data_IF_193356655892
#
_entry.id   IF_193356655892
#
_cell.length_a   1.000
_cell.length_b   1.000
_cell.length_c   1.000
_cell.angle_alpha   90.00
_cell.angle_beta   90.00
_cell.angle_gamma   90.00
#
_symmetry.space_group_name_H-M   'P 1'
#
loop_
_entity.id
_entity.type
_entity.pdbx_description
1 polymer ?
#
# COMPACT_ATOMS: atom_id res chain seq x y z
N UNK A 1 -30.01 -19.39 -3.16
CA UNK A 1 -29.20 -18.89 -3.09
C UNK A 1 -28.30 -19.87 -1.67
N UNK A 2 -27.50 -20.97 -2.03
CA UNK A 2 -27.09 -21.46 -0.72
C UNK A 2 -25.86 -20.57 0.31
N UNK A 3 -26.54 -20.72 1.61
CA UNK A 3 -25.58 -20.66 2.71
C UNK A 3 -24.55 -21.68 2.82
N UNK A 4 -23.39 -20.86 2.64
CA UNK A 4 -21.98 -21.59 3.40
C UNK A 4 -22.33 -21.55 4.94
N UNK A 5 -21.84 -22.57 5.80
CA UNK A 5 -21.57 -22.23 7.18
C UNK A 5 -20.36 -22.25 7.64
N UNK A 6 -19.38 -21.14 8.10
CA UNK A 6 -18.13 -21.91 8.50
C UNK A 6 -17.98 -21.43 9.57
N UNK A 7 -16.93 -22.33 10.77
CA UNK A 7 -16.85 -22.23 11.88
C UNK A 7 -16.05 -21.31 12.10
N UNK A 8 -15.05 -20.32 13.16
CA UNK A 8 -14.07 -19.20 13.27
C UNK A 8 -12.40 -19.90 13.02
N UNK A 9 -12.65 -20.98 13.49
CA UNK A 9 -11.31 -21.91 12.99
C UNK A 9 -11.01 -22.14 11.73
N UNK A 10 -12.26 -22.36 10.29
CA UNK A 10 -12.25 -22.40 9.04
C UNK A 10 -11.96 -21.36 8.61
N UNK A 11 -12.64 -19.93 9.19
CA UNK A 11 -11.97 -18.98 8.75
C UNK A 11 -10.35 -17.96 9.16
N UNK A 12 -10.35 -18.79 9.97
CA UNK A 12 -8.76 -18.12 11.05
C UNK A 12 -7.92 -19.07 9.66
N UNK A 13 -8.17 -20.01 9.77
CA UNK A 13 -7.01 -21.06 8.96
C UNK A 13 -7.15 -20.99 7.28
N UNK A 14 -8.57 -20.41 6.90
CA UNK A 14 -8.08 -19.33 5.67
C UNK A 14 -7.17 -17.92 5.55
N UNK A 15 -7.57 -17.02 6.23
CA UNK A 15 -7.34 -15.82 6.43
C UNK A 15 -5.19 -16.28 6.91
N UNK A 16 -4.94 -17.09 7.81
CA UNK A 16 -3.84 -17.42 7.42
C UNK A 16 -3.10 -17.32 6.52
N UNK A 17 -4.20 -18.74 5.68
CA UNK A 17 -3.37 -19.16 4.49
C UNK A 17 -3.25 -17.98 3.31
N UNK A 18 -4.51 -17.26 3.17
CA UNK A 18 -4.36 -15.89 2.44
C UNK A 18 -3.37 -15.01 2.55
N UNK A 19 -2.83 -14.87 3.73
CA UNK A 19 -2.17 -13.83 4.13
C UNK A 19 -0.43 -14.20 4.41
N UNK A 20 -0.07 -15.61 3.72
CA UNK A 20 1.08 -16.40 3.86
C UNK A 20 1.67 -16.21 5.28
N UNK A 21 0.96 -16.78 6.50
CA UNK A 21 1.38 -16.83 7.55
C UNK A 21 1.20 -18.31 7.78
N UNK A 22 0.22 -18.99 7.35
CA UNK A 22 0.40 -20.57 7.77
C UNK A 22 1.28 -21.28 6.86
N UNK A 23 1.99 -20.42 5.75
CA UNK A 23 2.75 -21.40 4.98
C UNK A 23 3.68 -19.85 4.47
N UNK A 24 4.68 -19.60 4.33
CA UNK A 24 5.69 -18.49 4.17
C UNK A 24 6.22 -18.82 2.18
N UNK A 25 5.75 -17.71 1.43
CA UNK A 25 5.93 -17.84 0.26
C UNK A 25 7.50 -17.92 -0.29
N UNK A 26 7.54 -18.30 -0.99
CA UNK A 26 9.45 -18.22 -1.93
C UNK A 26 9.48 -16.55 -2.59
N UNK A 27 10.57 -16.03 -2.00
CA UNK A 27 10.76 -14.81 -2.89
C UNK A 27 10.44 -14.28 -4.09
N UNK A 28 10.36 -15.09 -5.09
CA UNK A 28 9.81 -14.90 -6.54
C UNK A 28 8.55 -14.44 -6.25
N UNK A 29 7.52 -14.57 -5.73
CA UNK A 29 6.35 -13.93 -5.20
C UNK A 29 5.77 -12.54 -4.24
N UNK A 30 7.44 -11.95 -4.03
CA UNK A 30 7.19 -10.85 -3.02
C UNK A 30 6.23 -9.99 -3.61
N UNK A 31 6.08 -9.30 -5.04
CA UNK A 31 5.11 -8.83 -5.27
C UNK A 31 3.71 -9.51 -4.60
N UNK A 32 3.47 -10.26 -5.36
CA UNK A 32 2.19 -10.84 -5.56
C UNK A 32 1.91 -11.12 -3.70
N UNK A 33 2.91 -11.00 -2.73
CA UNK A 33 2.29 -11.33 -1.40
C UNK A 33 1.44 -10.11 -0.89
N UNK A 34 2.67 -8.76 -1.17
CA UNK A 34 2.22 -7.57 -0.74
C UNK A 34 0.54 -7.52 -1.54
N UNK A 35 0.47 -7.73 -2.47
CA UNK A 35 -0.66 -7.73 -3.51
C UNK A 35 -1.89 -8.32 -2.68
N UNK A 36 -1.79 -9.82 -2.20
CA UNK A 36 -2.52 -10.37 -1.43
C UNK A 36 -3.59 -10.29 -0.35
N UNK A 37 -2.09 -9.05 0.60
CA UNK A 37 -2.51 -8.51 1.78
C UNK A 37 -3.28 -7.19 1.65
N UNK A 38 -3.33 -6.93 0.41
CA UNK A 38 -3.78 -5.36 0.34
C UNK A 38 -2.64 -4.19 0.75
N UNK A 39 -1.48 -4.26 0.41
CA UNK A 39 -0.71 -3.79 0.92
C UNK A 39 0.09 -3.89 2.32
N UNK A 40 1.31 -3.66 2.28
CA UNK A 40 2.32 -3.41 3.40
C UNK A 40 2.19 -2.16 4.75
N UNK A 41 1.70 -2.10 5.47
CA UNK A 41 2.17 -0.62 6.45
C UNK A 41 3.38 -0.27 6.75
N UNK A 42 3.24 1.01 6.03
CA UNK A 42 5.29 1.35 5.73
C UNK A 42 5.68 2.47 6.14
N UNK A 43 4.87 3.04 7.32
CA UNK A 43 5.24 4.46 8.44
C UNK A 43 6.26 4.26 8.67
N UNK A 44 7.00 2.94 9.45
CA UNK A 44 8.28 2.55 9.66
C UNK A 44 8.62 1.39 8.94
N UNK A 45 9.72 1.26 8.20
CA UNK A 45 10.37 0.77 6.56
C UNK A 45 10.81 -0.83 7.21
N UNK A 46 11.23 -0.82 8.70
CA UNK A 46 11.49 -1.74 9.33
C UNK A 46 10.67 -2.79 9.76
N UNK A 47 8.99 -2.24 10.23
CA UNK A 47 7.96 -2.78 10.25
C UNK A 47 7.18 -3.56 9.25
N UNK A 48 7.61 -2.88 8.27
CA UNK A 48 7.09 -3.34 7.05
C UNK A 48 7.81 -4.75 6.27
N UNK A 49 9.10 -4.46 6.63
CA UNK A 49 10.17 -5.48 6.53
C UNK A 49 10.03 -6.55 6.67
N UNK A 50 9.93 -6.41 8.24
CA UNK A 50 9.22 -7.80 9.38
C UNK A 50 8.31 -8.44 8.66
N UNK A 51 7.32 -7.22 8.57
CA UNK A 51 5.90 -8.19 8.20
C UNK A 51 5.84 -8.89 6.54
N UNK A 52 6.93 -8.55 5.98
CA UNK A 52 6.83 -9.30 4.83
C UNK A 52 7.78 -10.92 5.02
N UNK A 53 9.33 -10.30 5.78
CA UNK A 53 9.64 -11.28 6.04
C UNK A 53 9.00 -12.52 6.88
N UNK A 54 8.06 -12.01 7.77
CA UNK A 54 6.71 -13.29 8.06
C UNK A 54 6.44 -13.88 7.14
N UNK A 55 6.04 -13.47 5.75
CA UNK A 55 5.01 -14.08 5.04
C UNK A 55 6.14 -14.38 3.63
N UNK A 56 7.58 -14.39 3.52
CA UNK A 56 8.26 -14.52 2.75
C UNK A 56 9.60 -15.43 3.06
N UNK A 57 9.60 -16.32 2.56
CA UNK A 57 10.95 -17.43 2.52
C UNK A 57 12.36 -16.54 2.30
N UNK A 58 13.15 -16.81 2.83
CA UNK A 58 14.51 -16.08 2.59
C UNK A 58 14.67 -14.97 1.62
N UNK A 59 13.49 -14.01 2.22
CA UNK A 59 13.44 -12.36 1.85
C UNK A 59 14.73 -11.92 2.36
N UNK A 60 15.57 -11.03 2.36
CA UNK A 60 16.08 -9.86 3.20
C UNK A 60 15.68 -8.22 2.83
N UNK A 61 16.53 -7.78 3.90
CA UNK A 61 16.09 -5.79 3.23
C UNK A 61 16.38 -5.69 1.90
N UNK A 62 17.21 -5.71 1.57
CA UNK A 62 17.92 -5.30 0.45
C UNK A 62 17.24 -5.88 -0.88
N UNK A 63 16.85 -6.83 -0.60
CA UNK A 63 15.41 -7.46 -1.98
C UNK A 63 14.39 -6.13 -1.49
N UNK A 64 13.65 -6.33 -1.21
CA UNK A 64 12.85 -5.17 -0.59
C UNK A 64 12.98 -3.88 -1.02
N UNK A 65 14.43 -3.51 -0.56
CA UNK A 65 14.71 -2.01 -1.11
C UNK A 65 14.71 -2.04 -2.63
N UNK A 66 15.83 -3.48 -3.05
CA UNK A 66 15.62 -3.14 -4.81
C UNK A 66 14.66 -3.58 -5.31
N UNK A 67 13.44 -4.18 -4.65
CA UNK A 67 11.81 -3.99 -5.24
C UNK A 67 11.30 -2.73 -4.99
N UNK A 68 11.91 -1.59 -4.33
CA UNK A 68 10.96 -0.60 -4.22
C UNK A 68 11.50 0.45 -4.79
N UNK A 69 13.24 0.31 -5.08
CA UNK A 69 14.29 1.63 -5.83
C UNK A 69 14.38 1.01 -7.25
N UNK A 70 15.22 0.25 -6.95
CA UNK A 70 15.52 -0.37 -8.65
C UNK A 70 14.90 -0.69 -9.37
N UNK A 71 13.97 -2.14 -9.09
CA UNK A 71 13.18 -2.77 -10.46
C UNK A 71 11.76 -1.86 -10.09
N UNK A 72 11.46 -1.10 -9.20
CA UNK A 72 10.21 -0.39 -8.80
C UNK A 72 8.93 -1.50 -9.24
N UNK A 73 9.16 -2.54 -8.82
CA UNK A 73 7.98 -3.71 -8.84
C UNK A 73 6.94 -3.10 -7.14
N UNK A 74 7.71 -2.30 -6.00
CA UNK A 74 6.75 -2.15 -4.82
C UNK A 74 7.06 -0.56 -5.13
N UNK A 75 5.78 -0.40 -5.02
CA UNK A 75 5.88 1.88 -4.40
C UNK A 75 5.87 1.96 -3.05
N UNK A 76 5.77 3.10 -2.76
CA UNK A 76 6.00 3.43 -0.71
C UNK A 76 4.23 4.45 -1.36
N UNK A 77 3.76 4.84 -0.93
CA UNK A 77 2.60 5.94 -0.98
C UNK A 77 1.99 6.16 0.16
N UNK A 78 1.11 7.05 -0.07
CA UNK A 78 0.03 7.09 0.97
C UNK A 78 -1.53 6.62 0.62
N UNK A 79 -1.90 5.18 1.34
CA UNK A 79 -3.18 5.13 0.57
C UNK A 79 -4.47 4.91 1.78
N UNK A 80 -4.79 3.92 2.15
CA UNK A 80 -5.75 3.20 3.37
C UNK A 80 -5.34 4.12 4.44
N UNK A 81 -6.79 4.59 4.85
CA UNK A 81 -6.87 5.22 6.07
C UNK A 81 -5.62 6.52 6.06
N UNK A 82 -4.79 7.28 4.90
CA UNK A 82 -4.36 8.20 4.82
C UNK A 82 -2.62 8.07 5.32
N UNK A 83 -2.46 6.90 5.82
CA UNK A 83 -1.13 6.01 6.03
C UNK A 83 -0.14 5.52 4.50
N UNK A 84 1.43 5.95 5.18
CA UNK A 84 2.17 5.04 3.68
C UNK A 84 1.93 3.70 4.15
N UNK A 85 1.65 3.06 2.67
CA UNK A 85 1.49 1.32 2.55
C UNK A 85 3.14 1.31 1.17
N UNK A 86 3.39 -0.19 1.30
CA UNK A 86 3.80 -0.72 -0.05
C UNK A 86 2.94 -1.70 -0.83
N UNK A 87 2.77 -0.89 -2.36
CA UNK A 87 1.86 -1.59 -3.03
C UNK A 87 2.64 -2.52 -3.64
N UNK A 88 1.96 -3.21 -5.05
CA UNK A 88 2.87 -3.34 -6.41
C UNK A 88 2.04 -2.69 -6.77
N UNK A 89 3.05 -1.87 -8.09
CA UNK A 89 3.17 -0.71 -8.39
C UNK A 89 2.20 -1.02 -9.88
N UNK A 90 1.76 -2.16 -10.45
CA UNK A 90 0.93 -2.56 -10.99
C UNK A 90 -0.54 -2.64 -10.41
N UNK A 91 -0.47 -2.28 -9.23
CA UNK A 91 -2.20 -2.45 -8.80
C UNK A 91 -2.67 -0.81 -8.16
N UNK A 92 -1.40 0.04 -8.51
CA UNK A 92 -1.20 1.35 -7.56
C UNK A 92 -2.62 2.34 -8.33
N UNK A 93 -2.89 1.68 -9.52
CA UNK A 93 -3.86 2.30 -10.39
C UNK A 93 -5.77 2.23 -9.72
N UNK A 94 -5.56 0.76 -9.20
CA UNK A 94 -6.97 0.45 -8.16
C UNK A 94 -7.04 1.06 -7.01
N UNK A 95 -6.37 1.34 -6.87
CA UNK A 95 -6.06 2.08 -5.18
C UNK A 95 -6.39 3.52 -5.09
N UNK A 96 -5.87 4.42 -6.21
CA UNK A 96 -5.83 5.42 -6.60
C UNK A 96 -7.62 5.83 -6.87
N UNK A 97 -8.28 4.66 -7.62
CA UNK A 97 -9.83 4.79 -8.45
C UNK A 97 -10.48 4.60 -6.83
N UNK A 98 -10.18 3.45 -6.11
CA UNK A 98 -11.22 3.22 -4.56
C UNK A 98 -10.85 4.49 -3.76
N UNK A 99 -9.74 5.47 -3.93
CA UNK A 99 -9.48 6.54 -3.22
C UNK A 99 -10.02 7.78 -3.63
N UNK A 100 -10.75 7.73 -4.75
CA UNK A 100 -10.67 8.79 -5.62
C UNK A 100 -11.50 9.86 -4.91
N UNK A 101 -12.82 9.53 -4.10
CA UNK A 101 -13.47 10.18 -3.15
C UNK A 101 -12.82 10.88 -1.96
N UNK A 102 -11.69 10.35 -1.62
CA UNK A 102 -10.72 11.12 -0.58
C UNK A 102 -10.64 12.33 -0.46
N UNK A 103 -11.32 12.91 -0.66
CA UNK A 103 -11.27 14.70 -1.52
C UNK A 103 -11.13 15.53 0.30
N UNK A 104 -10.87 14.85 1.50
CA UNK A 104 -10.77 15.69 2.56
C UNK A 104 -9.52 17.24 2.94
N UNK A 105 -8.67 16.67 1.98
CA UNK A 105 -7.67 17.33 1.99
C UNK A 105 -8.20 19.25 0.95
N UNK A 106 -9.27 19.23 0.55
CA UNK A 106 -10.10 20.42 -0.07
C UNK A 106 -11.34 20.76 0.79
N UNK A 107 -11.46 20.11 2.27
CA UNK A 107 -12.75 20.87 3.32
C UNK A 107 -12.27 22.01 3.75
N UNK A 108 -12.82 23.05 4.00
CA UNK A 108 -12.39 24.26 4.50
C UNK A 108 -11.93 24.05 6.01
N UNK A 109 -12.46 22.97 6.48
CA UNK A 109 -11.92 22.96 8.36
C UNK A 109 -10.14 22.41 8.05
N UNK A 110 -9.77 21.38 7.11
CA UNK A 110 -8.71 20.96 6.83
C UNK A 110 -7.68 22.47 6.18
N UNK A 111 -8.36 23.00 5.11
CA UNK A 111 -7.67 23.95 4.81
C UNK A 111 -7.42 25.21 6.09
N UNK A 112 -8.36 25.34 6.63
CA UNK A 112 -7.92 26.04 7.52
C UNK A 112 -6.97 25.96 8.70
N UNK A 113 -6.75 24.51 8.89
CA UNK A 113 -6.21 23.83 10.06
C UNK A 113 -4.19 23.77 9.14
N UNK A 114 -4.50 23.56 7.94
CA UNK A 114 -3.02 23.79 7.11
C UNK A 114 -2.47 25.11 7.23
N UNK A 115 -3.40 26.37 6.94
CA UNK A 115 -3.12 27.50 6.40
C UNK A 115 -3.30 27.76 5.28
N UNK A 116 -4.16 26.77 4.25
CA UNK A 116 -4.12 27.29 2.95
C UNK A 116 -5.27 27.55 2.55
N UNK A 117 -5.49 28.24 1.50
CA UNK A 117 -6.94 28.09 0.57
C UNK A 117 -6.95 27.40 -0.33
N UNK A 118 -8.10 27.22 -1.13
CA UNK A 118 -8.39 25.89 -2.08
C UNK A 118 -7.28 26.40 -2.94
N UNK A 119 -6.97 27.82 -3.30
CA UNK A 119 -6.26 27.99 -4.55
C UNK A 119 -5.03 27.65 -4.79
N UNK A 120 -4.59 28.02 -3.61
CA UNK A 120 -3.50 27.73 -3.13
C UNK A 120 -2.90 26.03 -3.13
N UNK A 121 -3.87 24.96 -2.50
CA UNK A 121 -3.83 23.70 -2.31
C UNK A 121 -3.76 23.20 -3.56
N UNK A 122 -4.53 23.75 -5.07
CA UNK A 122 -4.68 23.26 -5.93
C UNK A 122 -3.68 23.85 -6.59
N UNK A 123 -3.31 24.86 -6.77
CA UNK A 123 -1.89 25.36 -7.29
C UNK A 123 -0.05 24.33 -7.05
N UNK A 124 -0.74 24.30 -5.08
CA UNK A 124 0.78 23.10 -4.57
C UNK A 124 0.08 21.92 -5.63
N UNK A 125 -0.80 20.96 -5.99
CA UNK A 125 -0.93 20.00 -6.28
C UNK A 125 -0.54 20.19 -7.59
N UNK A 126 -0.64 21.08 -9.08
CA UNK A 126 -0.67 21.44 -9.91
C UNK A 126 1.20 21.54 -10.60
N UNK A 127 1.48 22.50 -9.37
CA UNK A 127 3.10 22.52 -9.14
C UNK A 127 4.14 21.40 -9.21
N UNK A 128 3.70 20.80 -8.15
CA UNK A 128 3.87 19.02 -7.80
C UNK A 128 3.95 18.05 -8.99
N UNK A 129 2.93 18.86 -9.66
CA UNK A 129 2.49 17.47 -10.99
C UNK A 129 3.71 17.97 -12.25
N UNK A 130 4.14 18.99 -12.45
CA UNK A 130 5.06 19.52 -13.02
C UNK A 130 6.08 19.15 -12.94
N UNK A 131 6.50 19.77 -11.40
CA UNK A 131 7.78 19.64 -11.15
C UNK A 131 8.57 17.88 -11.14
N UNK A 132 7.39 16.97 -11.36
CA UNK A 132 7.81 15.52 -11.54
C UNK A 132 7.43 14.89 -12.77
N UNK A 133 7.14 15.50 -13.69
CA UNK A 133 7.11 15.43 -15.42
C UNK A 133 8.37 15.26 -15.58
N UNK A 134 8.55 13.68 -16.20
CA UNK A 134 9.63 13.11 -16.83
C UNK A 134 10.89 12.95 -15.87
N UNK A 135 10.43 12.39 -14.70
CA UNK A 135 11.50 11.91 -13.58
C UNK A 135 11.22 10.58 -13.48
N UNK A 136 10.69 9.80 -14.24
CA UNK A 136 10.21 8.15 -14.31
C UNK A 136 11.36 7.57 -14.96
#
# INVERSE_FOLDING_TARGET
>A
MKVIALTWPQVLAFRLTRHHLAKRAPRSRLTQVVGDVCGIHAQLMSAAELAIWARVEGITRDEIQAALWDRRSLIKTWCMRGTLHLLPATEYPTYVSALRTRTRYRSPAWLKRIGLTLREMEGIIKGIHAALEGQT
#
